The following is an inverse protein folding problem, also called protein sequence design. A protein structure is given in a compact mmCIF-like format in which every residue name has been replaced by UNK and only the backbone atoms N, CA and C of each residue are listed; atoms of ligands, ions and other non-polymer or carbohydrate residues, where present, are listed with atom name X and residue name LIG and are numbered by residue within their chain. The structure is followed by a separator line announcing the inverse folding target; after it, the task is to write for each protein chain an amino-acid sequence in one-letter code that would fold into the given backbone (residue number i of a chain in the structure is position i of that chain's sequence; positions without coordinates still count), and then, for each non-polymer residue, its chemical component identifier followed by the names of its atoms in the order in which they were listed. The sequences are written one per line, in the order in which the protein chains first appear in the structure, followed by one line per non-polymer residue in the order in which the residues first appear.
data_IF_781267096075
#
_entry.id   IF_781267096075
#
_cell.length_a   1.000
_cell.length_b   1.000
_cell.length_c   1.000
_cell.angle_alpha   90.00
_cell.angle_beta   90.00
_cell.angle_gamma   90.00
#
_symmetry.space_group_name_H-M   'P 1'
#
loop_
_entity.id
_entity.type
_entity.pdbx_description
1 polymer ?
#
# COMPACT_ATOMS: atom_id res chain seq x y z
N UNK A 1 18.78 8.90 -1.32
CA UNK A 1 19.69 7.21 -0.64
C UNK A 1 18.09 7.78 0.36
N UNK A 2 16.66 6.47 0.25
CA UNK A 2 16.29 6.19 1.32
C UNK A 2 16.09 4.92 2.18
N UNK A 3 16.25 5.53 3.39
CA UNK A 3 16.16 4.16 4.25
C UNK A 3 14.81 4.11 4.50
N UNK A 4 14.61 2.79 4.53
CA UNK A 4 13.26 2.16 5.05
C UNK A 4 13.67 0.59 5.33
N UNK A 5 13.37 0.21 6.48
CA UNK A 5 14.16 -0.92 6.93
C UNK A 5 15.19 -1.73 6.19
N UNK A 6 16.33 -1.94 6.96
CA UNK A 6 18.10 -2.51 6.17
C UNK A 6 17.78 -3.12 5.18
N UNK A 7 17.12 -2.93 4.29
CA UNK A 7 17.20 -3.91 2.52
C UNK A 7 17.58 -2.44 2.01
N UNK A 8 18.67 -2.68 1.55
CA UNK A 8 19.71 -1.99 0.08
C UNK A 8 18.69 -2.30 -1.26
N UNK A 9 17.99 -1.89 -1.43
CA UNK A 9 16.96 -1.80 -2.81
C UNK A 9 17.97 -1.03 -3.62
N UNK A 10 18.55 -1.64 -4.34
CA UNK A 10 19.06 -0.77 -5.34
C UNK A 10 17.93 -1.10 -7.07
N UNK A 11 17.11 -0.08 -6.37
CA UNK A 11 16.39 0.12 -7.85
C UNK A 11 16.98 0.88 -8.78
N UNK A 12 18.07 1.55 -9.39
CA UNK A 12 18.32 2.07 -10.31
C UNK A 12 18.72 1.18 -10.98
N UNK A 13 18.63 1.49 -12.62
CA UNK A 13 18.88 0.14 -13.72
C UNK A 13 20.99 0.43 -13.63
N UNK A 14 21.61 -0.42 -14.18
CA UNK A 14 22.65 -0.50 -14.45
C UNK A 14 23.49 0.76 -14.83
N UNK A 15 22.50 1.85 -15.72
CA UNK A 15 23.27 2.79 -16.53
C UNK A 15 22.57 4.26 -15.64
N UNK A 16 22.09 4.07 -13.97
CA UNK A 16 21.65 5.12 -13.27
C UNK A 16 20.54 5.74 -13.36
N UNK A 17 19.57 5.28 -14.74
CA UNK A 17 18.38 5.55 -15.26
C UNK A 17 16.98 4.86 -14.10
N UNK A 18 15.94 6.03 -13.43
CA UNK A 18 14.87 5.71 -12.35
C UNK A 18 13.78 4.98 -13.51
N UNK A 19 13.50 3.72 -12.86
CA UNK A 19 12.15 2.92 -13.72
C UNK A 19 11.56 3.06 -12.36
N UNK A 20 10.18 2.72 -13.23
CA UNK A 20 9.05 3.44 -12.53
C UNK A 20 8.72 3.28 -10.84
N UNK A 21 9.10 2.10 -10.74
CA UNK A 21 9.41 1.02 -9.59
C UNK A 21 10.00 1.81 -8.68
N UNK A 22 11.23 2.48 -8.72
CA UNK A 22 11.58 3.93 -8.20
C UNK A 22 10.73 5.19 -8.12
N UNK A 23 10.20 5.52 -8.93
CA UNK A 23 9.50 6.52 -9.20
C UNK A 23 7.93 6.03 -7.75
N UNK A 24 7.54 5.64 -8.18
CA UNK A 24 6.78 4.77 -7.52
C UNK A 24 7.00 4.61 -5.90
N UNK A 25 7.64 4.14 -5.41
CA UNK A 25 8.62 4.15 -4.16
C UNK A 25 8.95 5.60 -3.37
N UNK A 26 9.43 5.91 -3.90
CA UNK A 26 9.59 7.71 -3.32
C UNK A 26 8.83 8.53 -3.33
N UNK A 27 7.85 8.21 -4.05
CA UNK A 27 6.49 8.74 -3.95
C UNK A 27 6.01 8.36 -3.28
N UNK A 28 5.31 7.16 -2.86
CA UNK A 28 4.69 6.03 -1.92
C UNK A 28 5.41 6.88 -0.27
N UNK A 29 6.95 6.63 -0.58
CA UNK A 29 7.94 7.57 0.61
C UNK A 29 7.41 8.55 1.20
N UNK A 30 7.24 9.88 0.38
CA UNK A 30 6.60 11.02 0.52
C UNK A 30 5.25 11.44 0.97
N UNK A 31 4.71 10.34 0.74
CA UNK A 31 3.28 10.57 1.11
C UNK A 31 3.51 9.71 2.85
N UNK A 32 4.14 8.72 3.13
CA UNK A 32 3.97 8.44 4.38
C UNK A 32 4.85 9.44 5.10
N UNK A 33 6.17 10.06 5.10
CA UNK A 33 7.12 10.55 6.16
C UNK A 33 6.84 12.00 6.07
N UNK A 34 6.78 12.26 4.62
CA UNK A 34 6.87 14.27 4.00
C UNK A 34 6.37 14.61 4.29
N UNK A 35 4.67 14.65 4.82
CA UNK A 35 3.37 15.13 4.70
C UNK A 35 3.21 15.47 3.44
N UNK A 36 3.52 14.53 1.95
CA UNK A 36 2.87 15.04 0.73
C UNK A 36 0.86 14.80 0.71
N UNK A 37 0.51 16.06 0.43
CA UNK A 37 -0.98 15.75 0.85
C UNK A 37 -1.59 15.13 -0.33
N UNK A 38 -1.21 15.48 -1.99
CA UNK A 38 -1.69 15.58 -3.19
C UNK A 38 -0.66 14.68 -4.25
N UNK A 39 -0.67 14.03 -5.01
CA UNK A 39 -0.08 13.27 -6.00
C UNK A 39 -0.51 12.31 -6.74
N UNK A 40 -0.48 12.61 -8.54
CA UNK A 40 -0.95 12.00 -9.38
C UNK A 40 0.70 11.47 -10.16
N UNK A 41 -0.33 10.24 -10.54
CA UNK A 41 0.81 9.46 -11.42
C UNK A 41 0.21 9.10 -12.50
N UNK A 42 1.07 9.63 -13.82
CA UNK A 42 0.55 8.54 -15.05
C UNK A 42 1.95 7.45 -15.38
N UNK A 43 1.20 6.10 -15.44
CA UNK A 43 2.07 4.95 -15.55
C UNK A 43 1.60 4.48 -16.41
N UNK A 44 2.33 3.86 -17.37
CA UNK A 44 2.18 2.52 -18.13
C UNK A 44 1.14 1.46 -17.93
N UNK A 45 0.33 0.60 -18.28
CA UNK A 45 -0.23 -0.52 -17.73
C UNK A 45 0.94 -1.62 -17.44
N UNK A 46 0.42 -2.34 -16.66
CA UNK A 46 1.92 -3.40 -16.39
C UNK A 46 3.23 -3.39 -15.70
N UNK A 47 3.19 -2.11 -14.48
CA UNK A 47 4.14 -1.84 -14.17
C UNK A 47 3.65 -1.60 -12.82
N UNK A 48 3.19 -2.99 -12.41
CA UNK A 48 2.60 -3.30 -10.92
C UNK A 48 2.25 -1.82 -9.99
N UNK A 49 1.74 -0.82 -10.67
CA UNK A 49 1.71 0.56 -9.95
C UNK A 49 0.01 0.32 -8.98
N UNK A 50 -0.69 -0.51 -9.39
CA UNK A 50 -1.91 -0.70 -8.06
C UNK A 50 -0.86 -1.27 -6.89
N UNK A 51 -0.33 -2.54 -7.35
CA UNK A 51 0.05 -3.24 -6.62
C UNK A 51 1.19 -2.20 -5.39
N UNK A 52 2.01 -1.46 -5.92
CA UNK A 52 3.05 -1.03 -5.08
C UNK A 52 2.14 0.50 -4.62
N UNK A 53 1.61 0.81 -5.31
CA UNK A 53 0.67 2.53 -5.21
C UNK A 53 -0.65 2.18 -4.02
N UNK A 54 -1.33 1.40 -4.21
CA UNK A 54 -2.44 0.66 -3.31
C UNK A 54 -1.73 -0.22 -2.43
N UNK A 55 -1.24 -1.50 -2.63
CA UNK A 55 -1.22 -2.72 -1.63
C UNK A 55 -0.32 -2.81 -1.01
N UNK A 56 0.86 -2.50 -1.28
CA UNK A 56 2.21 -2.77 -0.47
C UNK A 56 2.32 -1.34 0.62
N UNK A 57 1.72 0.12 -0.70
CA UNK A 57 1.57 1.22 0.27
C UNK A 57 0.61 1.26 1.66
N UNK A 58 -0.78 0.90 1.46
CA UNK A 58 -1.33 0.43 2.41
C UNK A 58 -0.81 -0.01 3.68
N UNK A 59 -0.09 -1.53 3.22
CA UNK A 59 0.21 -2.50 4.04
C UNK A 59 1.32 -1.21 4.70
N UNK A 60 2.28 -1.08 4.54
CA UNK A 60 3.39 -0.26 4.56
C UNK A 60 2.92 0.45 6.02
N UNK A 61 2.07 1.81 5.35
CA UNK A 61 1.41 2.33 5.83
C UNK A 61 0.57 2.25 7.64
N UNK A 62 -0.02 1.14 7.21
CA UNK A 62 -0.72 0.60 8.39
C UNK A 62 0.55 0.00 9.36
N UNK A 63 1.55 -0.20 8.81
CA UNK A 63 2.34 -0.81 9.44
C UNK A 63 3.42 -0.04 10.56
N UNK A 64 3.12 1.32 10.16
CA UNK A 64 3.82 2.41 10.55
C UNK A 64 3.04 3.23 11.19
N UNK A 65 1.95 2.71 10.86
CA UNK A 65 0.57 3.83 12.07
C UNK A 65 -0.76 3.03 11.85
N UNK A 66 -0.82 2.01 12.66
CA UNK A 66 -2.06 1.41 13.01
C UNK A 66 -3.41 2.14 12.89
N UNK A 67 -3.32 3.57 13.19
CA UNK A 67 -4.45 3.95 13.28
C UNK A 67 -4.83 4.71 11.79
N UNK A 68 -3.99 4.46 10.85
CA UNK A 68 -3.80 5.70 9.72
C UNK A 68 -5.63 4.85 8.95
N UNK A 69 -5.81 5.78 8.10
CA UNK A 69 -7.45 5.64 7.40
C UNK A 69 -7.34 5.94 5.91
N UNK A 70 -7.65 4.85 5.10
CA UNK A 70 -7.61 4.81 3.75
C UNK A 70 -8.51 4.88 3.16
N UNK A 71 -9.09 4.97 1.67
CA UNK A 71 -10.63 5.35 0.79
C UNK A 71 -9.66 4.15 -0.26
N UNK A 72 -9.85 3.30 -0.71
CA UNK A 72 -9.86 2.88 -2.22
C UNK A 72 -10.72 3.13 -3.30
N UNK A 73 -10.77 3.86 -4.14
CA UNK A 73 -11.81 4.18 -4.95
C UNK A 73 -11.76 3.75 -6.44
N UNK A 74 -12.20 2.61 -7.08
CA UNK A 74 -12.39 2.62 -8.58
C UNK A 74 -13.29 2.08 -9.26
N UNK A 75 -13.45 2.24 -10.55
CA UNK A 75 -15.05 2.31 -11.39
C UNK A 75 -15.22 0.61 -11.52
N UNK A 76 -14.38 -0.48 -11.31
CA UNK A 76 -14.85 -1.50 -11.50
C UNK A 76 -14.84 -1.91 -10.00
N UNK A 77 -16.15 -2.83 -9.73
CA UNK A 77 -16.53 -3.11 -8.16
C UNK A 77 -15.70 -4.77 -8.27
N UNK A 78 -15.30 -5.10 -9.31
CA UNK A 78 -14.87 -6.87 -8.93
C UNK A 78 -13.22 -6.71 -8.85
N UNK A 79 -12.57 -5.36 -9.39
CA UNK A 79 -11.37 -5.32 -9.24
C UNK A 79 -10.97 -4.84 -8.04
N UNK A 80 -12.38 -3.66 -7.09
CA UNK A 80 -12.30 -3.22 -5.78
C UNK A 80 -12.48 -4.76 -5.20
N UNK A 81 -13.12 -5.56 -4.93
CA UNK A 81 -12.93 -6.70 -4.33
C UNK A 81 -11.82 -7.92 -4.23
N UNK A 82 -10.97 -7.84 -5.78
CA UNK A 82 -9.99 -8.13 -6.16
C UNK A 82 -8.52 -7.80 -4.90
N UNK A 83 -8.78 -5.97 -4.99
CA UNK A 83 -7.35 -5.69 -4.57
C UNK A 83 -7.41 -5.43 -2.89
N UNK A 84 -8.69 -5.62 -2.77
CA UNK A 84 -9.17 -5.92 -1.17
C UNK A 84 -8.50 -6.90 -0.09
N UNK A 85 -8.65 -7.89 -1.76
CA UNK A 85 -8.52 -9.40 -0.66
C UNK A 85 -7.08 -9.64 -0.90
N UNK A 86 -6.39 -9.53 -2.06
CA UNK A 86 -5.07 -8.93 -2.48
C UNK A 86 -4.24 -8.62 -0.88
N UNK A 87 -4.74 -7.63 -0.29
CA UNK A 87 -4.63 -6.46 0.51
C UNK A 87 -4.71 -7.37 1.92
N UNK A 88 -5.57 -8.11 1.92
CA UNK A 88 -5.81 -9.59 3.65
C UNK A 88 -4.57 -9.95 3.08
N UNK A 89 -4.50 -10.72 2.44
CA UNK A 89 -3.50 -11.36 1.69
C UNK A 89 -1.99 -11.11 2.60
N UNK A 90 -1.81 -10.03 2.24
CA UNK A 90 -0.48 -8.94 2.13
C UNK A 90 -0.06 -9.01 4.21
N UNK A 91 -1.24 -8.59 4.51
CA UNK A 91 -1.68 -8.28 6.06
C UNK A 91 -1.94 -9.53 6.69
N UNK A 92 -2.21 -10.72 6.29
CA UNK A 92 -2.43 -11.61 7.05
C UNK A 92 -1.08 -12.47 6.79
N UNK A 93 -0.07 -12.16 5.88
CA UNK A 93 1.16 -13.12 5.82
C UNK A 93 2.02 -13.22 6.87
N UNK A 94 2.40 -14.35 7.29
CA UNK A 94 3.21 -14.55 8.42
C UNK A 94 4.75 -13.16 8.29
N UNK A 95 4.89 -12.90 7.05
CA UNK A 95 6.12 -12.22 7.14
C UNK A 95 5.82 -10.15 7.78
N UNK A 96 4.94 -10.50 6.84
CA UNK A 96 4.07 -8.77 7.34
C UNK A 96 3.70 -8.60 9.02
N UNK A 97 3.06 -10.09 9.30
CA UNK A 97 3.16 -10.35 11.02
C UNK A 97 4.59 -9.71 11.31
N UNK A 98 5.07 -10.66 11.85
CA UNK A 98 6.67 -10.15 12.02
C UNK A 98 7.59 -9.34 11.53
N UNK A 99 7.12 -8.29 10.59
CA UNK A 99 7.75 -7.02 10.47
C UNK A 99 6.69 -6.15 11.30
N UNK A 100 5.21 -6.04 11.26
CA UNK A 100 4.56 -5.10 12.06
C UNK A 100 3.71 -5.97 13.39
N UNK A 101 4.07 -6.06 13.88
CA UNK A 101 3.51 -7.24 15.10
C UNK A 101 1.96 -6.17 15.88
N UNK A 102 2.14 -5.44 15.85
CA UNK A 102 1.39 -3.90 16.79
C UNK A 102 0.00 -3.87 15.20
N UNK A 103 0.09 -4.44 14.05
CA UNK A 103 -0.88 -4.24 13.26
C UNK A 103 -1.79 -5.57 13.68
N UNK A 104 -3.04 -5.11 14.49
CA UNK A 104 -4.01 -6.81 14.45
C UNK A 104 -5.35 -6.29 13.63
N UNK A 105 -5.54 -7.53 12.61
CA UNK A 105 -7.21 -6.78 12.02
C UNK A 105 -7.94 -7.45 12.33
N UNK A 106 -9.41 -6.84 12.67
CA UNK A 106 -10.07 -7.18 13.43
C UNK A 106 -11.19 -7.38 12.63
N UNK A 107 -12.71 -8.36 13.07
CA UNK A 107 -13.59 -8.19 12.58
C UNK A 107 -13.41 -9.43 11.64
N UNK A 108 -14.66 -9.87 10.58
CA UNK A 108 -14.61 -10.64 9.70
C UNK A 108 -13.56 -10.35 8.56
N UNK A 109 -13.28 -11.30 7.86
CA UNK A 109 -12.74 -10.99 6.48
C UNK A 109 -13.78 -10.40 5.25
N UNK A 110 -13.57 -9.10 4.66
CA UNK A 110 -14.40 -8.47 4.02
C UNK A 110 -13.72 -7.87 2.78
N UNK A 111 -14.22 -8.00 1.67
CA UNK A 111 -13.82 -7.26 0.53
C UNK A 111 -13.95 -5.88 0.50
N UNK A 112 -15.07 -5.16 1.32
CA UNK A 112 -14.86 -3.39 1.72
C UNK A 112 -14.56 -2.75 2.25
N UNK A 113 -14.31 -3.82 3.30
CA UNK A 113 -13.83 -2.97 4.70
C UNK A 113 -12.61 -3.77 5.23
N UNK A 114 -11.59 -3.05 6.14
CA UNK A 114 -10.94 -3.99 6.61
C UNK A 114 -10.55 -2.88 7.83
N UNK A 115 -10.57 -3.48 8.66
CA UNK A 115 -10.51 -2.46 10.43
C UNK A 115 -9.09 -2.97 11.51
N UNK A 116 -8.59 -1.96 11.65
CA UNK A 116 -7.38 -2.47 12.74
C UNK A 116 -8.02 -2.20 14.30
N UNK A 117 -7.31 -3.21 14.96
CA UNK A 117 -7.27 -2.70 16.84
C UNK A 117 -7.48 -1.41 17.13
N UNK A 118 -6.43 -0.89 16.55
CA UNK A 118 -6.31 0.78 17.01
C UNK A 118 -7.00 1.66 16.28
N UNK A 119 -7.95 1.51 15.13
CA UNK A 119 -9.38 2.69 14.86
C UNK A 119 -8.87 2.29 13.68
N UNK A 120 -7.74 2.26 13.02
CA UNK A 120 -7.13 2.64 11.30
C UNK A 120 -8.56 1.21 10.83
N UNK A 121 -8.31 2.05 9.80
CA UNK A 121 -9.08 1.12 8.53
C UNK A 121 -9.14 1.57 7.10
N UNK A 122 -9.17 0.55 5.87
CA UNK A 122 -9.25 0.79 4.65
C UNK A 122 -10.96 0.40 4.06
N UNK A 123 -11.08 1.52 3.24
CA UNK A 123 -12.40 1.41 3.01
C UNK A 123 -12.66 1.28 1.50
N UNK A 124 -13.14 -0.01 0.57
CA UNK A 124 -12.79 -0.06 -0.92
C UNK A 124 -15.09 0.53 -1.30
N UNK A 125 -14.10 1.39 -2.35
CA UNK A 125 -15.47 2.03 -2.96
C UNK A 125 -15.70 1.88 -4.48
N UNK A 126 -16.84 1.47 -5.06
CA UNK A 126 -16.62 1.53 -6.59
C UNK A 126 -17.75 1.97 -7.12
N UNK A 127 -17.71 3.34 -7.82
CA UNK A 127 -18.32 4.24 -8.38
C UNK A 127 -19.32 3.97 -9.35
N UNK A 128 -19.29 3.03 -9.58
CA UNK A 128 -20.41 2.44 -10.25
C UNK A 128 -20.95 0.84 -10.09
#
# INVERSE_FOLDING_TARGET
MLRVFNIRLNLKRENGSKNYLWLLFSSVNRLVFEKAHSQWWNIPPRCAKTTLGFIFHVAFALGNNSRAKFMYITHQRDLMREKMNELHIVLESPFYRQVFPNVKIVGRRSTRVIRTKEGGFVNGFSIF
#
